data_IF_633948431686
#
_entry.id   IF_633948431686
#
_cell.length_a   1.000
_cell.length_b   1.000
_cell.length_c   1.000
_cell.angle_alpha   90.00
_cell.angle_beta   90.00
_cell.angle_gamma   90.00
#
_symmetry.space_group_name_H-M   'P 1'
#
loop_
_entity.id
_entity.type
_entity.pdbx_description
1 polymer ?
#
# COMPACT_ATOMS: atom_id res chain seq x y z
N UNK A 1 -21.14 -20.96 50.16
CA UNK A 1 -20.00 -22.02 49.71
C UNK A 1 -18.78 -21.33 49.85
N UNK A 2 -18.10 -21.32 51.02
CA UNK A 2 -16.31 -20.44 51.01
C UNK A 2 -15.75 -21.17 49.59
N UNK A 3 -14.91 -20.75 49.00
CA UNK A 3 -14.11 -21.19 47.89
C UNK A 3 -12.61 -21.64 49.28
N UNK A 4 -11.52 -22.63 48.46
CA UNK A 4 -10.79 -23.15 49.65
C UNK A 4 -9.59 -21.93 49.42
N UNK A 5 -9.31 -21.12 50.22
CA UNK A 5 -7.97 -19.72 50.25
C UNK A 5 -7.29 -19.74 49.15
N UNK A 6 -6.48 -21.02 48.71
CA UNK A 6 -5.61 -21.03 47.51
C UNK A 6 -6.05 -20.75 46.48
N UNK A 7 -7.67 -21.44 45.97
CA UNK A 7 -8.14 -21.20 44.89
C UNK A 7 -8.83 -19.78 44.70
N UNK A 8 -9.30 -19.41 45.64
CA UNK A 8 -9.56 -17.65 46.00
C UNK A 8 -8.73 -16.80 45.58
N UNK A 9 -7.39 -17.24 46.20
CA UNK A 9 -5.83 -16.62 45.31
C UNK A 9 -5.90 -16.65 44.30
N UNK A 10 -5.94 -17.30 43.50
CA UNK A 10 -5.72 -18.03 42.24
C UNK A 10 -6.65 -17.03 41.05
N UNK A 11 -8.07 -17.32 41.51
CA UNK A 11 -8.86 -16.84 40.73
C UNK A 11 -8.80 -15.28 40.78
N UNK A 12 -8.08 -14.15 42.22
CA UNK A 12 -8.00 -13.13 42.24
C UNK A 12 -6.93 -12.25 41.26
N UNK A 13 -5.38 -13.50 40.93
CA UNK A 13 -4.50 -12.96 39.94
C UNK A 13 -5.13 -13.19 38.94
N UNK A 14 -5.86 -14.15 38.26
CA UNK A 14 -5.94 -14.49 37.00
C UNK A 14 -7.10 -13.12 36.47
N UNK A 15 -7.85 -12.64 37.85
CA UNK A 15 -8.60 -11.75 37.68
C UNK A 15 -8.04 -10.38 37.29
N UNK A 16 -6.68 -10.00 38.01
CA UNK A 16 -6.15 -9.16 38.02
C UNK A 16 -5.37 -8.48 36.65
N UNK A 17 -4.70 -10.22 36.11
CA UNK A 17 -4.20 -10.33 34.99
C UNK A 17 -4.84 -9.89 34.24
N UNK A 18 -6.53 -10.39 33.97
CA UNK A 18 -7.14 -10.09 32.75
C UNK A 18 -7.65 -8.49 32.75
N UNK A 19 -7.31 -7.93 33.77
CA UNK A 19 -7.91 -6.33 33.67
C UNK A 19 -6.68 -5.63 33.11
N UNK A 20 -5.77 -5.95 33.63
CA UNK A 20 -4.64 -5.72 33.31
C UNK A 20 -4.31 -5.24 31.76
N UNK A 21 -4.03 -6.70 31.13
CA UNK A 21 -4.49 -7.78 29.81
C UNK A 21 -5.21 -6.26 28.84
N UNK A 22 -6.69 -5.97 29.30
CA UNK A 22 -8.02 -5.51 28.91
C UNK A 22 -7.48 -3.93 28.90
N UNK A 23 -6.90 -3.25 29.57
CA UNK A 23 -6.15 -1.69 29.90
C UNK A 23 -5.11 -1.74 29.18
N UNK A 24 -4.50 -2.83 29.11
CA UNK A 24 -3.31 -2.75 28.05
C UNK A 24 -3.87 -2.92 26.27
N UNK A 25 -4.90 -3.64 26.15
CA UNK A 25 -5.34 -3.29 24.58
C UNK A 25 -6.26 -2.03 24.48
N UNK A 26 -7.01 -1.82 25.75
CA UNK A 26 -7.20 -0.15 24.83
C UNK A 26 -6.56 0.51 25.12
N UNK A 27 -5.75 0.93 25.94
CA UNK A 27 -4.76 1.63 25.04
C UNK A 27 -4.15 1.74 23.80
N UNK A 28 -3.62 0.19 23.70
CA UNK A 28 -3.38 0.03 22.26
C UNK A 28 -4.28 0.88 21.35
N UNK A 29 -5.25 0.07 21.36
CA UNK A 29 -6.47 0.76 20.52
C UNK A 29 -6.79 2.06 19.97
N UNK A 30 -6.39 2.65 21.33
CA UNK A 30 -6.51 3.98 22.12
C UNK A 30 -5.29 5.30 20.70
N UNK A 31 -4.08 4.57 21.18
CA UNK A 31 -3.16 5.06 19.98
C UNK A 31 -3.06 4.85 18.60
N UNK A 32 -3.66 3.55 18.58
CA UNK A 32 -4.37 3.42 16.63
C UNK A 32 -4.87 4.40 16.31
N UNK A 33 -6.05 4.34 17.00
CA UNK A 33 -7.50 5.75 16.74
C UNK A 33 -6.34 7.09 16.68
N UNK A 34 -5.42 7.47 17.58
CA UNK A 34 -5.04 8.79 17.79
C UNK A 34 -4.16 8.51 16.62
N UNK A 35 -3.09 8.44 15.94
CA UNK A 35 -2.38 7.80 14.81
C UNK A 35 -3.24 7.89 13.83
N UNK A 36 -3.85 7.10 13.76
CA UNK A 36 -5.06 7.55 12.44
C UNK A 36 -5.42 8.78 12.19
N UNK A 37 -5.84 9.34 13.61
CA UNK A 37 -6.59 10.70 13.49
C UNK A 37 -5.57 11.47 12.67
N UNK A 38 -4.11 11.84 13.46
CA UNK A 38 -3.47 12.86 13.28
C UNK A 38 -2.97 12.60 11.77
N UNK A 39 -3.06 11.52 10.91
CA UNK A 39 -2.52 11.19 10.22
C UNK A 39 -3.29 11.95 8.92
N UNK A 40 -4.61 12.11 9.43
CA UNK A 40 -5.91 12.65 8.33
C UNK A 40 -5.49 14.18 8.38
N UNK A 41 -5.12 14.77 9.40
CA UNK A 41 -4.78 16.30 9.76
C UNK A 41 -3.97 16.74 9.29
N UNK A 42 -2.71 15.97 8.92
CA UNK A 42 -1.16 16.32 8.89
C UNK A 42 -0.94 16.03 6.96
N UNK A 43 -0.22 17.15 6.62
CA UNK A 43 0.76 17.47 5.46
C UNK A 43 1.14 16.12 5.48
N UNK A 44 1.15 15.19 4.62
CA UNK A 44 2.13 13.82 5.09
C UNK A 44 3.36 14.38 3.80
N UNK A 45 2.62 15.03 2.56
CA UNK A 45 3.65 15.36 1.75
C UNK A 45 5.27 16.06 2.37
N UNK A 46 4.80 17.27 3.25
CA UNK A 46 5.85 18.29 3.76
C UNK A 46 5.75 17.65 5.46
N UNK A 47 5.69 16.22 5.84
CA UNK A 47 6.22 15.93 7.34
C UNK A 47 7.45 15.10 7.12
N UNK A 48 8.52 15.90 7.63
CA UNK A 48 10.21 14.78 7.85
C UNK A 48 10.30 13.37 8.46
N UNK A 49 8.92 13.62 8.98
CA UNK A 49 8.73 12.88 10.42
C UNK A 49 7.40 11.75 10.34
N UNK A 50 7.22 11.34 8.83
CA UNK A 50 6.76 10.75 8.49
C UNK A 50 7.01 9.32 7.91
N UNK A 51 7.11 8.15 8.58
CA UNK A 51 7.90 6.87 8.50
C UNK A 51 6.49 5.80 7.18
N UNK A 52 6.89 6.11 5.67
CA UNK A 52 5.95 5.04 5.21
C UNK A 52 5.87 3.32 5.84
N UNK A 53 4.48 3.37 5.79
CA UNK A 53 4.10 2.45 6.91
C UNK A 53 2.34 1.92 6.18
N UNK A 54 1.77 1.00 6.19
CA UNK A 54 0.35 0.54 6.11
C UNK A 54 -0.69 1.42 6.30
N UNK A 55 -0.85 1.97 7.44
CA UNK A 55 -1.79 2.91 7.28
C UNK A 55 -1.19 4.57 6.57
N UNK A 56 -0.60 4.73 6.85
CA UNK A 56 0.39 6.51 5.93
C UNK A 56 0.57 6.31 4.45
N UNK A 57 0.45 4.86 3.99
CA UNK A 57 0.34 4.44 2.81
C UNK A 57 -0.97 4.93 2.01
N UNK A 58 -1.90 4.40 3.08
CA UNK A 58 -3.16 4.49 2.35
C UNK A 58 -3.85 5.83 2.14
N UNK A 59 -3.27 6.41 3.53
CA UNK A 59 -4.08 8.49 3.44
C UNK A 59 -3.14 8.98 2.41
N UNK A 60 -1.81 8.65 2.33
CA UNK A 60 -1.31 9.26 1.52
C UNK A 60 -1.98 9.14 -0.22
N UNK A 61 -1.81 7.84 -0.38
CA UNK A 61 -3.08 7.40 -1.53
C UNK A 61 -4.39 8.17 -2.04
N UNK A 62 -4.88 8.30 -0.75
CA UNK A 62 -6.11 9.08 -0.36
C UNK A 62 -5.97 10.61 -0.84
N UNK A 63 -5.11 11.34 -0.66
CA UNK A 63 -5.08 12.42 -0.27
C UNK A 63 -4.37 12.79 -2.04
N UNK A 64 -3.39 12.32 -2.36
CA UNK A 64 -3.04 12.22 -4.20
C UNK A 64 -4.21 11.86 -4.65
N UNK A 65 -5.09 10.63 -4.55
CA UNK A 65 -6.44 10.54 -5.77
C UNK A 65 -7.00 11.66 -5.31
N UNK A 66 -7.45 12.03 -4.01
CA UNK A 66 -8.41 13.64 -4.02
C UNK A 66 -7.60 14.61 -5.13
N UNK A 67 -6.42 14.78 -4.55
CA UNK A 67 -5.41 16.18 -5.68
C UNK A 67 -6.04 15.73 -7.35
N UNK A 68 -5.77 14.39 -7.80
CA UNK A 68 -5.75 14.37 -8.66
C UNK A 68 -6.86 13.75 -9.47
N UNK A 69 -8.46 13.85 -8.94
CA UNK A 69 -9.15 13.61 -9.24
C UNK A 69 -9.99 12.18 -9.44
N UNK A 70 -8.81 11.47 -9.08
CA UNK A 70 -8.97 9.93 -9.32
C UNK A 70 -9.83 9.41 -8.25
N UNK A 71 -10.91 8.49 -8.35
CA UNK A 71 -11.33 7.77 -7.41
C UNK A 71 -10.79 6.16 -7.14
N UNK A 72 -10.05 6.03 -6.06
CA UNK A 72 -9.63 4.71 -5.24
C UNK A 72 -10.51 3.44 -5.09
N UNK A 73 -10.76 2.53 -5.25
CA UNK A 73 -11.43 1.46 -4.94
C UNK A 73 -10.59 0.58 -3.43
N UNK A 74 -12.01 0.67 -2.56
CA UNK A 74 -11.54 0.46 -1.00
C UNK A 74 -10.33 -0.96 -1.45
N UNK A 75 -9.52 -1.23 -0.43
CA UNK A 75 -9.02 -2.39 -0.76
C UNK A 75 -9.93 -3.18 0.12
N UNK A 76 -10.19 -5.02 -0.09
CA UNK A 76 -10.48 -5.63 0.88
C UNK A 76 -9.93 -6.27 1.57
N UNK A 77 -10.31 -6.53 3.21
CA UNK A 77 -9.50 -6.62 4.42
C UNK A 77 -8.71 -7.69 4.18
N UNK A 78 -8.46 -8.74 3.41
CA UNK A 78 -7.54 -10.03 3.38
C UNK A 78 -6.60 -9.32 2.06
N UNK A 79 -6.37 -8.36 2.00
CA UNK A 79 -4.99 -7.88 1.22
C UNK A 79 -4.27 -7.24 1.84
N UNK A 80 -4.46 -6.88 3.49
CA UNK A 80 -3.50 -6.28 4.27
C UNK A 80 -2.26 -6.49 4.10
N UNK A 81 -1.97 -8.10 4.01
CA UNK A 81 -0.56 -8.15 3.89
C UNK A 81 0.53 -8.24 3.01
N UNK A 82 -0.59 -7.45 1.33
CA UNK A 82 -0.43 -7.28 0.53
C UNK A 82 0.53 -5.36 0.47
N UNK A 83 0.01 -4.43 1.46
CA UNK A 83 0.50 -3.81 1.88
C UNK A 83 1.83 -3.62 2.29
N UNK A 84 1.78 -4.77 3.42
CA UNK A 84 3.38 -4.75 3.98
C UNK A 84 4.54 -5.09 2.58
N UNK A 85 4.28 -6.04 1.83
CA UNK A 85 5.11 -6.07 0.66
C UNK A 85 5.40 -4.76 -0.12
N UNK A 86 4.17 -4.06 -0.46
CA UNK A 86 4.16 -2.83 -0.96
C UNK A 86 5.52 -1.78 -0.28
N UNK A 87 4.95 -1.72 0.92
CA UNK A 87 6.07 -1.14 1.68
C UNK A 87 7.73 -1.43 1.60
N UNK A 88 7.55 -2.78 1.50
CA UNK A 88 9.04 -3.46 1.11
C UNK A 88 9.35 -3.07 -0.50
N UNK A 89 8.61 -2.83 -1.01
CA UNK A 89 8.71 -2.50 -2.41
C UNK A 89 9.09 -1.15 -2.72
N UNK A 90 8.89 -0.09 -2.01
CA UNK A 90 8.78 1.19 -2.28
C UNK A 90 10.28 1.09 -1.29
N UNK A 91 10.80 0.73 0.04
CA UNK A 91 11.95 0.83 0.48
C UNK A 91 13.51 0.50 -0.40
N UNK A 92 12.78 -0.98 -1.26
CA UNK A 92 13.95 -1.84 -1.88
C UNK A 92 14.17 -0.64 -3.26
N UNK A 93 13.27 0.04 -3.58
CA UNK A 93 13.83 0.76 -4.53
C UNK A 93 14.34 2.40 -4.08
N UNK A 94 14.24 2.32 -2.80
CA UNK A 94 15.06 3.33 -1.85
C UNK A 94 14.15 4.47 -2.08
N UNK A 95 13.10 4.83 -1.52
CA UNK A 95 12.43 6.22 -1.69
C UNK A 95 12.08 5.96 -0.19
N UNK A 96 12.70 7.30 0.46
CA UNK A 96 12.42 7.30 2.11
C UNK A 96 11.13 8.17 2.58
N UNK A 97 10.41 9.06 1.95
CA UNK A 97 9.44 9.51 2.30
C UNK A 97 8.50 9.55 1.47
N UNK A 98 7.22 10.37 1.42
CA UNK A 98 6.00 11.05 0.77
C UNK A 98 6.80 11.97 -0.43
N UNK A 99 7.72 12.59 -0.24
CA UNK A 99 7.97 13.79 -0.96
C UNK A 99 8.68 13.20 -2.04
N UNK A 100 9.38 12.39 -1.93
CA UNK A 100 9.79 11.27 -2.81
C UNK A 100 9.35 10.26 -3.68
N UNK A 101 7.80 9.94 -2.69
CA UNK A 101 7.29 9.14 -3.78
C UNK A 101 6.41 9.90 -4.61
N UNK A 102 5.59 10.91 -4.03
CA UNK A 102 4.80 12.17 -4.55
C UNK A 102 5.87 13.12 -6.05
N UNK A 103 6.84 12.99 -6.13
CA UNK A 103 7.59 13.69 -6.93
C UNK A 103 7.54 12.40 -8.39
N UNK A 104 7.53 11.25 -8.23
CA UNK A 104 7.83 10.54 -9.44
C UNK A 104 6.50 10.33 -10.29
N UNK A 105 5.01 10.95 -9.56
CA UNK A 105 3.68 11.00 -10.35
C UNK A 105 3.88 11.81 -11.44
N UNK A 106 4.00 11.60 -13.02
CA UNK A 106 3.68 12.45 -14.17
C UNK A 106 2.66 13.46 -14.28
N UNK A 107 3.38 14.29 -14.93
CA UNK A 107 2.17 15.73 -14.40
C UNK A 107 0.69 15.05 -15.54
N UNK A 108 1.13 14.10 -16.45
CA UNK A 108 -0.16 13.15 -17.18
C UNK A 108 -1.01 12.79 -16.51
N UNK A 109 0.09 12.31 -15.65
CA UNK A 109 -0.76 10.94 -14.66
C UNK A 109 -2.48 10.54 -15.01
N UNK A 110 -2.85 11.80 -14.28
CA UNK A 110 -4.40 11.93 -13.94
C UNK A 110 -5.41 12.09 -15.59
N UNK A 111 -4.63 12.41 -16.05
CA UNK A 111 -5.32 12.29 -17.42
C UNK A 111 -5.34 10.87 -18.23
N UNK A 112 -4.02 10.29 -18.29
CA UNK A 112 -3.87 9.05 -18.57
C UNK A 112 -5.05 8.03 -17.89
N UNK A 113 -4.97 8.04 -16.47
CA UNK A 113 -5.26 7.33 -15.51
C UNK A 113 -7.06 6.76 -16.00
N UNK A 114 -7.49 8.56 -16.29
CA UNK A 114 -9.25 8.58 -16.16
C UNK A 114 -9.05 8.02 -17.44
N UNK A 115 -8.64 8.49 -18.43
CA UNK A 115 -8.96 7.81 -20.36
C UNK A 115 -9.16 6.35 -20.28
N UNK A 116 -8.38 5.21 -19.53
CA UNK A 116 -8.20 3.81 -19.50
C UNK A 116 -9.56 3.34 -18.61
N UNK A 117 -10.37 4.26 -18.15
CA UNK A 117 -11.46 3.82 -17.48
C UNK A 117 -11.53 2.76 -16.51
N UNK A 118 -9.98 2.27 -15.67
CA UNK A 118 -10.06 1.00 -14.65
C UNK A 118 -10.21 1.69 -13.76
N UNK A 119 -10.63 0.58 -12.40
CA UNK A 119 -11.16 0.58 -11.31
C UNK A 119 -9.36 0.51 -10.88
N UNK A 120 -8.95 1.37 -9.95
CA UNK A 120 -7.88 1.04 -9.37
C UNK A 120 -7.53 1.31 -7.61
N UNK A 121 -6.84 0.33 -6.57
CA UNK A 121 -6.59 1.11 -5.50
C UNK A 121 -5.34 1.12 -4.93
N UNK A 122 -5.55 1.23 -3.99
CA UNK A 122 -4.12 1.38 -3.07
C UNK A 122 -2.67 0.95 -3.49
N UNK A 123 -2.69 -0.82 -4.20
CA UNK A 123 -1.64 -1.23 -4.40
C UNK A 123 -1.62 -1.05 -5.83
N UNK A 124 -2.16 -0.81 -6.59
CA UNK A 124 -2.50 -0.74 -7.99
C UNK A 124 -1.74 0.99 -8.09
N UNK A 125 -2.29 1.77 -7.58
CA UNK A 125 -1.91 3.25 -8.38
C UNK A 125 -0.50 3.78 -7.84
N UNK A 126 0.04 3.01 -6.65
CA UNK A 126 1.12 3.00 -5.84
C UNK A 126 2.23 2.19 -7.04
N UNK A 127 1.48 0.83 -7.11
CA UNK A 127 2.81 0.22 -8.02
C UNK A 127 3.03 0.85 -9.13
N UNK A 128 1.68 1.63 -10.33
CA UNK A 128 2.33 2.23 -11.14
C UNK A 128 3.17 3.08 -11.27
N UNK A 129 3.44 4.02 -9.65
CA UNK A 129 4.44 4.79 -9.68
C UNK A 129 6.00 4.28 -9.15
N UNK A 130 5.56 3.20 -8.62
CA UNK A 130 6.93 2.21 -8.45
C UNK A 130 7.55 1.73 -9.86
N UNK A 131 6.79 1.37 -10.55
CA UNK A 131 7.04 0.98 -12.27
C UNK A 131 7.42 2.01 -12.82
N UNK A 132 6.70 3.21 -13.47
CA UNK A 132 7.26 4.28 -14.22
C UNK A 132 8.48 5.01 -12.94
N UNK A 133 9.04 4.83 -11.76
CA UNK A 133 10.32 5.07 -11.52
C UNK A 133 11.24 4.68 -11.81
N UNK A 134 11.54 3.10 -11.42
CA UNK A 134 12.08 1.73 -11.65
C UNK A 134 11.83 0.38 -11.87
N UNK A 135 11.18 0.48 -12.77
CA UNK A 135 10.61 -1.19 -13.53
C UNK A 135 11.40 -2.14 -13.05
N UNK A 136 13.17 -2.14 -13.67
CA UNK A 136 14.45 -2.96 -14.07
C UNK A 136 14.24 -3.20 -12.65
N UNK A 137 14.81 -1.83 -12.03
CA UNK A 137 15.09 -2.46 -10.50
C UNK A 137 13.68 -3.21 -9.66
N UNK A 138 12.60 -3.08 -10.03
CA UNK A 138 11.77 -3.72 -9.70
C UNK A 138 11.51 -4.96 -9.57
N UNK A 139 11.48 -5.09 -10.88
CA UNK A 139 11.73 -6.60 -11.18
C UNK A 139 12.78 -7.69 -10.83
N UNK A 140 13.70 -7.14 -9.80
CA UNK A 140 14.84 -7.61 -9.03
C UNK A 140 14.40 -7.59 -7.72
N UNK A 141 13.33 -7.66 -7.18
CA UNK A 141 12.73 -7.11 -5.47
C UNK A 141 12.45 -8.96 -5.50
N UNK A 142 12.88 -9.41 -4.17
CA UNK A 142 12.98 -10.66 -4.20
C UNK A 142 11.41 -11.37 -3.57
N UNK A 143 10.96 -12.30 -3.97
CA UNK A 143 9.20 -12.56 -3.46
C UNK A 143 8.22 -11.77 -4.38
N UNK A 144 9.09 -11.11 -5.63
CA UNK A 144 7.67 -10.57 -6.18
C UNK A 144 6.44 -11.34 -6.81
N UNK A 145 4.98 -11.12 -6.06
CA UNK A 145 4.16 -12.08 -6.43
C UNK A 145 2.86 -11.61 -6.48
N UNK A 146 3.34 -10.93 -8.02
CA UNK A 146 2.45 -9.96 -8.61
C UNK A 146 2.53 -9.95 -9.90
N UNK A 147 1.82 -9.37 -10.97
CA UNK A 147 1.50 -9.21 -12.53
C UNK A 147 0.24 -8.32 -12.87
N UNK A 148 1.17 -7.79 -14.08
CA UNK A 148 0.38 -6.84 -14.89
C UNK A 148 -0.75 -7.26 -15.25
N UNK A 149 -0.56 -8.26 -16.00
CA UNK A 149 -1.67 -9.34 -16.89
C UNK A 149 -1.72 -10.47 -16.05
N UNK A 150 -3.18 -10.31 -16.04
CA UNK A 150 -4.28 -11.85 -15.72
C UNK A 150 -3.55 -13.24 -16.31
N UNK A 151 -3.35 -14.25 -15.33
CA UNK A 151 -3.37 -15.46 -16.08
C UNK A 151 -3.40 -15.87 -17.72
N UNK A 152 -4.72 -15.49 -17.42
CA UNK A 152 -5.61 -15.42 -19.07
C UNK A 152 -5.23 -14.43 -20.14
N UNK A 153 -4.40 -13.61 -20.00
CA UNK A 153 -4.66 -12.29 -20.56
C UNK A 153 -4.59 -12.38 -22.08
N UNK A 154 -5.69 -11.38 -23.06
CA UNK A 154 -5.29 -11.31 -24.28
C UNK A 154 -4.22 -10.77 -25.19
N UNK A 155 -3.93 -10.66 -26.05
CA UNK A 155 -3.39 -9.52 -27.11
C UNK A 155 -3.99 -8.36 -26.97
N UNK A 156 -4.70 -8.07 -26.44
CA UNK A 156 -5.36 -6.37 -26.42
C UNK A 156 -5.12 -6.01 -25.23
N UNK A 157 -5.51 -6.73 -24.34
CA UNK A 157 -4.66 -6.88 -22.36
C UNK A 157 -3.44 -6.44 -22.51
N UNK A 158 -2.48 -6.71 -23.13
CA UNK A 158 -0.92 -6.37 -23.50
C UNK A 158 -0.49 -5.62 -23.99
N UNK A 159 -1.87 -4.88 -25.17
CA UNK A 159 -1.32 -4.01 -26.03
C UNK A 159 -2.06 -2.56 -25.03
N UNK A 160 -2.64 -2.66 -24.50
CA UNK A 160 -3.57 -1.66 -23.58
C UNK A 160 -3.14 -1.17 -22.65
N UNK A 161 -1.93 -2.07 -22.20
CA UNK A 161 -1.20 -1.63 -20.92
C UNK A 161 0.03 -0.87 -21.62
N UNK A 162 1.04 -1.66 -22.48
CA UNK A 162 1.40 -1.06 -23.31
C UNK A 162 1.56 0.72 -23.52
N UNK A 163 0.28 0.50 -24.34
CA UNK A 163 -0.14 1.88 -24.76
C UNK A 163 -0.07 2.41 -23.38
N UNK A 164 -0.92 2.50 -22.14
CA UNK A 164 -0.79 3.18 -21.19
C UNK A 164 0.47 3.19 -20.49
N UNK A 165 1.47 2.61 -20.18
CA UNK A 165 2.81 2.87 -19.64
C UNK A 165 3.74 3.75 -20.83
N UNK A 166 3.31 4.06 -22.18
CA UNK A 166 4.24 4.86 -23.18
C UNK A 166 3.38 6.08 -23.02
N UNK A 167 2.68 6.68 -22.20
CA UNK A 167 2.52 7.79 -21.91
C UNK A 167 3.94 8.56 -21.01
N UNK A 168 4.25 7.38 -20.25
CA UNK A 168 5.32 8.18 -19.17
C UNK A 168 6.40 7.84 -19.12
N UNK A 169 7.14 6.93 -20.62
CA UNK A 169 8.54 6.08 -20.91
C UNK A 169 8.11 5.94 -21.71
N UNK A 170 9.35 5.62 -22.46
CA UNK A 170 9.63 5.11 -24.09
C UNK A 170 8.54 3.81 -24.52
N UNK A 171 8.41 4.28 -25.56
CA UNK A 171 7.58 2.54 -26.14
C UNK A 171 8.41 1.62 -25.56
N UNK A 172 9.70 1.26 -26.53
CA UNK A 172 10.99 0.23 -25.89
C UNK A 172 10.62 -0.14 -24.53
N UNK A 173 10.78 0.80 -23.46
CA UNK A 173 10.77 0.87 -21.95
C UNK A 173 9.62 0.29 -21.83
N UNK A 174 8.07 0.23 -22.29
CA UNK A 174 6.93 0.20 -22.03
C UNK A 174 7.18 -1.22 -22.58
N UNK A 175 6.90 -1.52 -23.65
CA UNK A 175 7.20 -3.21 -24.02
C UNK A 175 8.33 -4.00 -23.43
N UNK A 176 9.15 -3.62 -22.66
CA UNK A 176 10.32 -4.70 -22.00
C UNK A 176 9.53 -3.94 -20.80
N UNK A 177 9.02 -3.26 -20.03
CA UNK A 177 8.23 -3.61 -18.87
C UNK A 177 7.06 -4.81 -18.71
N UNK A 178 6.01 -4.16 -19.73
CA UNK A 178 5.27 -5.12 -19.53
C UNK A 178 5.35 -6.41 -19.79
N UNK A 179 6.46 -7.12 -20.49
CA UNK A 179 7.18 -8.53 -20.87
C UNK A 179 7.16 -8.98 -19.58
N UNK A 180 8.37 -8.42 -18.79
CA UNK A 180 8.61 -8.44 -17.59
C UNK A 180 7.74 -8.86 -16.27
N UNK A 181 6.89 -7.86 -16.44
CA UNK A 181 5.74 -8.32 -15.53
C UNK A 181 4.86 -8.77 -15.47
N UNK A 182 4.83 -9.87 -16.83
CA UNK A 182 3.95 -10.98 -17.36
C UNK A 182 4.01 -11.97 -17.48
N UNK A 183 5.50 -12.31 -17.44
CA UNK A 183 5.74 -13.60 -16.82
C UNK A 183 6.25 -13.84 -15.95
N UNK A 184 6.29 -13.30 -14.85
CA UNK A 184 6.50 -13.56 -13.23
C UNK A 184 5.44 -14.26 -12.35
N UNK A 185 4.17 -14.83 -13.00
CA UNK A 185 3.47 -14.96 -12.34
C UNK A 185 3.54 -17.09 -12.55
N UNK A 186 4.27 -17.21 -11.13
CA UNK A 186 3.92 -18.55 -11.69
C UNK A 186 3.13 -19.17 -9.80
#
# INVERSE_FOLDING_TARGET
MNLPLAIERKINLYSGMLELADQGFSEIINSIVKYQADLKGEDLINSESNQIDTLSIVEFSRQIASELGITLIELNSNKYKLLDDLIDEIKFLGIKNFQELKSIIPDNYSKVFLEVEEESNVLGFVRDLLLIKDFRRLAQFPGLSWGLLNNDYDQNERRDRIEYFANFMSLDDAEELVATFSENVD
#
